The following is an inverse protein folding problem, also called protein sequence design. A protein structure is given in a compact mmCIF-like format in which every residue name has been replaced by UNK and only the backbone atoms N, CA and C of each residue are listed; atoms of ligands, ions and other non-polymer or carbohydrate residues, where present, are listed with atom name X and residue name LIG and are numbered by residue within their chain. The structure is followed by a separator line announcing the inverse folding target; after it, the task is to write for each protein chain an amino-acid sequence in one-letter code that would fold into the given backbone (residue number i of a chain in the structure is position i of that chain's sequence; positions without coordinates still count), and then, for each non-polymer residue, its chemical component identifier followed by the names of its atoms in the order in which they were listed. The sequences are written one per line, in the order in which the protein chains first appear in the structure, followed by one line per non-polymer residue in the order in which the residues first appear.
data_IF_548375814402
#
_entry.id   IF_548375814402
#
_cell.length_a   1.000
_cell.length_b   1.000
_cell.length_c   1.000
_cell.angle_alpha   90.00
_cell.angle_beta   90.00
_cell.angle_gamma   90.00
#
_symmetry.space_group_name_H-M   'P 1'
#
loop_
_entity.id
_entity.type
_entity.pdbx_description
1 polymer ?
#
# COMPACT_ATOMS: atom_id res chain seq x y z
N UNK A 1 15.20 -24.19 -52.39
CA UNK A 1 13.71 -24.77 -51.68
C UNK A 1 14.35 -24.31 -50.19
N UNK A 2 13.54 -23.42 -50.13
CA UNK A 2 13.20 -23.16 -48.28
C UNK A 2 12.28 -24.09 -48.04
N UNK A 3 12.78 -25.18 -47.10
CA UNK A 3 12.38 -25.95 -45.56
C UNK A 3 11.18 -24.89 -45.09
N UNK A 4 10.02 -25.41 -45.23
CA UNK A 4 8.92 -24.98 -44.23
C UNK A 4 9.81 -25.47 -42.83
N UNK A 5 9.96 -24.69 -41.63
CA UNK A 5 10.54 -25.04 -40.97
C UNK A 5 9.54 -25.41 -39.72
N UNK A 6 8.59 -26.58 -39.69
CA UNK A 6 7.96 -27.21 -38.81
C UNK A 6 7.97 -26.88 -37.28
N UNK A 7 6.59 -26.12 -37.48
CA UNK A 7 6.13 -25.41 -36.06
C UNK A 7 5.74 -26.88 -34.99
N UNK A 8 6.22 -27.29 -33.79
CA UNK A 8 5.75 -28.25 -33.10
C UNK A 8 4.11 -27.88 -32.44
N UNK A 9 4.04 -26.34 -32.23
CA UNK A 9 2.82 -26.12 -32.03
C UNK A 9 1.36 -26.30 -33.19
N UNK A 10 1.74 -26.08 -34.62
CA UNK A 10 0.65 -26.41 -35.70
C UNK A 10 -0.21 -27.66 -35.46
N UNK A 11 0.65 -28.90 -34.76
CA UNK A 11 0.13 -30.04 -33.95
C UNK A 11 -0.01 -30.79 -32.74
N UNK A 12 -1.50 -30.74 -32.07
CA UNK A 12 -1.15 -31.09 -30.95
C UNK A 12 -1.87 -32.67 -31.08
N UNK A 13 -1.22 -33.31 -30.85
CA UNK A 13 -1.95 -35.04 -31.01
C UNK A 13 -1.67 -35.87 -29.48
N UNK A 14 -2.44 -36.95 -29.09
CA UNK A 14 -2.77 -37.75 -27.60
C UNK A 14 -1.93 -39.26 -28.20
N UNK A 15 -0.87 -39.25 -26.85
CA UNK A 15 -0.29 -40.17 -27.12
C UNK A 15 -0.19 -40.49 -25.77
N UNK A 16 0.13 -42.28 -25.66
CA UNK A 16 -0.34 -43.01 -24.54
C UNK A 16 0.97 -42.53 -23.86
N UNK A 17 0.76 -42.35 -22.72
CA UNK A 17 1.76 -42.08 -21.02
C UNK A 17 3.04 -42.89 -21.34
N UNK A 18 2.88 -44.05 -21.53
CA UNK A 18 3.97 -45.42 -22.49
C UNK A 18 5.13 -45.26 -22.85
N UNK A 19 4.62 -44.11 -23.92
CA UNK A 19 5.06 -44.03 -25.50
C UNK A 19 6.48 -42.80 -24.71
N UNK A 20 5.95 -41.98 -24.08
CA UNK A 20 6.99 -41.28 -23.20
C UNK A 20 8.22 -41.10 -22.69
N UNK A 21 9.35 -41.29 -23.04
CA UNK A 21 10.67 -41.48 -22.14
C UNK A 21 11.14 -40.48 -21.61
N UNK A 22 11.48 -40.42 -20.20
CA UNK A 22 11.81 -38.86 -19.81
C UNK A 22 13.44 -39.03 -20.23
N UNK A 23 14.09 -37.80 -20.23
CA UNK A 23 15.18 -37.49 -20.83
C UNK A 23 16.12 -37.67 -19.81
N UNK A 24 17.12 -38.41 -19.93
CA UNK A 24 18.44 -38.76 -18.67
C UNK A 24 18.73 -37.91 -18.63
N UNK A 25 19.75 -37.13 -19.06
CA UNK A 25 19.99 -35.61 -18.96
C UNK A 25 19.55 -34.59 -18.37
N UNK A 26 18.01 -34.35 -17.82
CA UNK A 26 17.42 -33.42 -17.58
C UNK A 26 17.95 -33.05 -16.00
N UNK A 27 18.37 -31.95 -16.39
CA UNK A 27 19.37 -31.15 -15.09
C UNK A 27 17.71 -30.85 -14.15
N UNK A 28 16.88 -30.59 -14.32
CA UNK A 28 16.05 -30.03 -13.49
C UNK A 28 14.95 -31.30 -12.77
N UNK A 29 15.09 -31.09 -11.40
CA UNK A 29 14.45 -32.10 -10.46
C UNK A 29 13.41 -31.55 -10.16
N UNK A 30 11.97 -32.28 -9.98
CA UNK A 30 10.90 -31.97 -9.42
C UNK A 30 10.73 -33.00 -7.99
N UNK A 31 9.99 -32.27 -6.87
CA UNK A 31 9.65 -32.83 -6.17
C UNK A 31 8.44 -33.37 -5.91
N UNK A 32 8.34 -34.46 -4.55
CA UNK A 32 6.84 -35.19 -4.75
C UNK A 32 5.57 -34.14 -4.61
N UNK A 33 6.17 -33.08 -3.70
CA UNK A 33 5.09 -31.48 -3.41
C UNK A 33 4.61 -30.91 -5.04
N UNK A 34 5.70 -30.55 -5.62
CA UNK A 34 5.78 -29.91 -6.97
C UNK A 34 4.77 -31.04 -7.77
N UNK A 35 5.24 -31.92 -8.30
CA UNK A 35 4.49 -32.86 -8.52
C UNK A 35 2.81 -33.17 -8.47
N UNK A 36 2.58 -33.03 -7.17
CA UNK A 36 1.10 -32.98 -6.53
C UNK A 36 0.41 -31.87 -6.63
N UNK A 37 1.16 -30.16 -6.61
CA UNK A 37 0.36 -28.91 -7.32
C UNK A 37 0.65 -29.13 -8.46
N UNK A 38 0.93 -29.82 -9.64
CA UNK A 38 1.02 -29.58 -11.25
C UNK A 38 -0.59 -31.02 -11.24
N UNK A 39 -0.62 -31.86 -10.50
CA UNK A 39 -1.55 -32.64 -10.62
C UNK A 39 -3.01 -32.29 -10.21
N UNK A 40 -2.89 -31.33 -8.76
CA UNK A 40 -3.78 -30.19 -8.74
C UNK A 40 -4.32 -29.32 -9.85
N UNK A 41 -3.55 -29.03 -10.14
CA UNK A 41 -3.93 -27.65 -11.20
C UNK A 41 -4.33 -28.34 -12.55
N UNK A 42 -3.77 -29.56 -13.03
CA UNK A 42 -4.42 -30.13 -14.30
C UNK A 42 -5.70 -30.85 -13.84
N UNK A 43 -6.28 -31.37 -12.41
CA UNK A 43 -7.59 -31.65 -12.55
C UNK A 43 -8.38 -30.75 -12.44
N UNK A 44 -7.82 -29.34 -11.83
CA UNK A 44 -9.17 -28.05 -11.70
C UNK A 44 -9.27 -27.59 -13.26
N UNK A 45 -8.42 -27.46 -13.55
CA UNK A 45 -8.19 -26.21 -15.20
C UNK A 45 -8.11 -27.62 -16.40
N UNK A 46 -7.84 -28.95 -16.36
CA UNK A 46 -7.87 -29.62 -17.33
C UNK A 46 -6.27 -29.14 -18.25
N UNK A 47 -5.65 -30.03 -19.00
CA UNK A 47 -4.58 -29.94 -19.23
C UNK A 47 -4.23 -28.63 -20.40
N UNK A 48 -3.74 -27.60 -19.88
CA UNK A 48 -3.70 -26.09 -20.46
C UNK A 48 -2.58 -26.75 -21.57
N UNK A 49 -1.28 -26.95 -21.19
CA UNK A 49 0.13 -27.00 -22.53
C UNK A 49 0.36 -28.42 -22.70
N UNK A 50 0.82 -29.20 -23.78
CA UNK A 50 1.18 -29.68 -24.32
C UNK A 50 2.56 -30.48 -23.64
N UNK A 51 2.70 -31.64 -23.53
CA UNK A 51 4.04 -32.17 -23.72
C UNK A 51 5.42 -31.91 -24.77
N UNK A 52 5.98 -31.47 -25.23
CA UNK A 52 7.04 -31.46 -26.14
C UNK A 52 8.29 -32.44 -26.36
N UNK A 53 8.12 -33.34 -27.17
CA UNK A 53 8.18 -34.74 -27.30
C UNK A 53 9.34 -34.74 -28.86
N UNK A 54 10.45 -35.58 -29.24
CA UNK A 54 11.28 -35.67 -30.17
C UNK A 54 10.36 -37.08 -30.97
N UNK A 55 10.42 -37.30 -32.20
CA UNK A 55 9.89 -38.19 -33.05
C UNK A 55 10.18 -39.93 -32.06
N UNK A 56 10.76 -39.74 -31.74
CA UNK A 56 10.98 -41.31 -30.75
C UNK A 56 10.12 -40.94 -29.68
N UNK A 57 9.36 -40.23 -28.70
CA UNK A 57 9.10 -39.69 -27.19
C UNK A 57 10.03 -39.53 -26.26
N UNK A 58 11.30 -39.11 -26.67
CA UNK A 58 12.00 -38.62 -25.65
C UNK A 58 11.41 -36.96 -25.16
N UNK A 59 10.90 -36.56 -23.92
CA UNK A 59 10.86 -35.58 -23.40
C UNK A 59 11.74 -34.84 -23.48
N UNK A 60 11.08 -33.19 -24.02
CA UNK A 60 12.19 -32.56 -24.43
C UNK A 60 11.75 -30.99 -23.28
N UNK A 61 10.32 -31.10 -23.25
CA UNK A 61 9.32 -29.96 -22.26
C UNK A 61 8.55 -30.52 -21.27
N UNK A 62 8.20 -30.47 -20.44
CA UNK A 62 6.93 -30.54 -19.20
C UNK A 62 7.22 -32.11 -19.14
N UNK A 63 8.52 -32.84 -18.06
CA UNK A 63 8.71 -33.65 -17.57
C UNK A 63 7.80 -33.59 -15.84
N UNK A 64 7.81 -32.56 -15.59
CA UNK A 64 6.93 -32.17 -13.94
C UNK A 64 5.55 -32.51 -14.66
N UNK A 65 4.80 -32.30 -15.88
CA UNK A 65 3.62 -32.40 -16.03
C UNK A 65 2.83 -34.03 -16.35
N UNK A 66 4.23 -34.72 -16.88
CA UNK A 66 4.10 -36.14 -17.22
C UNK A 66 3.87 -36.87 -16.35
N UNK A 67 4.61 -36.62 -15.00
CA UNK A 67 5.02 -37.39 -13.47
C UNK A 67 3.53 -36.86 -12.81
N UNK A 68 2.72 -35.89 -12.99
CA UNK A 68 1.82 -35.43 -12.51
C UNK A 68 0.78 -36.31 -13.02
N UNK A 69 0.66 -36.66 -14.47
CA UNK A 69 -0.30 -37.08 -15.37
C UNK A 69 0.05 -38.99 -15.16
N UNK A 70 0.98 -39.50 -14.52
CA UNK A 70 1.32 -40.28 -13.63
C UNK A 70 0.65 -40.68 -12.65
N UNK A 71 0.57 -40.30 -11.63
CA UNK A 71 0.01 -40.25 -10.09
C UNK A 71 -1.34 -39.81 -10.41
N UNK A 72 -2.19 -39.16 -11.40
CA UNK A 72 -3.66 -39.00 -11.71
C UNK A 72 -4.16 -39.94 -12.61
N UNK A 73 -3.10 -41.36 -12.86
CA UNK A 73 -3.26 -42.55 -13.63
C UNK A 73 -3.82 -42.67 -15.09
N UNK A 74 -3.33 -41.27 -15.52
CA UNK A 74 -4.00 -40.64 -16.91
C UNK A 74 -3.51 -41.43 -17.81
N UNK A 75 -4.07 -42.42 -18.93
CA UNK A 75 -3.53 -43.04 -20.00
C UNK A 75 -3.32 -42.08 -21.45
N UNK A 76 -3.35 -41.00 -21.39
CA UNK A 76 -3.32 -40.14 -22.86
C UNK A 76 -3.19 -39.07 -22.13
N UNK A 77 -1.47 -38.50 -23.07
CA UNK A 77 -1.60 -36.47 -22.63
C UNK A 77 -1.14 -35.90 -23.91
N UNK A 78 -1.91 -34.96 -24.14
CA UNK A 78 -1.39 -33.97 -25.16
C UNK A 78 0.15 -34.21 -25.39
N UNK A 79 0.56 -33.96 -26.83
CA UNK A 79 1.79 -33.81 -27.25
C UNK A 79 1.75 -32.96 -28.25
N UNK A 80 3.50 -32.20 -28.17
CA UNK A 80 3.48 -31.61 -29.70
C UNK A 80 4.72 -32.72 -29.86
N UNK A 81 4.84 -32.63 -31.36
CA UNK A 81 6.30 -33.42 -32.10
C UNK A 81 6.91 -32.26 -32.18
N UNK A 82 8.94 -32.30 -31.87
CA UNK A 82 9.45 -31.36 -32.33
C UNK A 82 10.12 -32.14 -33.91
N UNK A 83 9.74 -31.95 -34.61
CA UNK A 83 9.94 -32.82 -35.92
C UNK A 83 11.31 -32.19 -36.62
N UNK A 84 12.48 -33.17 -36.83
CA UNK A 84 13.70 -32.55 -37.61
C UNK A 84 14.05 -31.69 -36.94
N UNK A 85 14.23 -31.76 -35.10
CA UNK A 85 15.37 -31.23 -34.48
C UNK A 85 16.65 -32.23 -34.16
N UNK A 86 17.72 -31.27 -34.17
CA UNK A 86 19.20 -31.90 -34.31
C UNK A 86 18.97 -31.95 -32.82
N UNK A 87 20.08 -32.99 -32.33
CA UNK A 87 20.23 -33.27 -30.84
C UNK A 87 20.69 -32.54 -30.21
N UNK A 88 21.48 -31.62 -30.77
CA UNK A 88 22.16 -29.98 -30.05
C UNK A 88 20.81 -29.46 -29.67
N UNK A 89 19.65 -28.78 -30.94
CA UNK A 89 18.43 -27.75 -30.39
C UNK A 89 17.61 -28.83 -29.55
N UNK A 90 17.60 -29.80 -29.48
CA UNK A 90 16.56 -30.21 -28.75
C UNK A 90 17.43 -29.94 -27.19
N UNK A 91 18.91 -30.44 -26.94
CA UNK A 91 19.53 -30.29 -25.54
C UNK A 91 19.47 -29.08 -25.53
N UNK A 92 19.87 -27.80 -25.98
CA UNK A 92 19.26 -26.15 -26.17
C UNK A 92 18.55 -25.83 -25.61
N UNK A 93 17.25 -26.52 -25.63
CA UNK A 93 16.16 -26.00 -25.58
C UNK A 93 15.93 -27.02 -24.14
N UNK A 94 15.65 -27.70 -24.15
CA UNK A 94 15.64 -28.16 -22.55
C UNK A 94 16.33 -27.18 -21.67
N UNK A 95 17.18 -27.03 -21.52
CA UNK A 95 18.10 -25.92 -20.77
C UNK A 95 17.15 -24.49 -20.87
N UNK A 96 17.05 -23.90 -22.43
CA UNK A 96 16.24 -22.58 -22.43
C UNK A 96 14.93 -22.43 -21.62
N UNK A 97 14.28 -23.56 -22.01
CA UNK A 97 12.76 -23.82 -21.40
C UNK A 97 12.85 -23.83 -19.87
N UNK A 98 13.62 -23.85 -19.25
CA UNK A 98 13.76 -24.53 -17.61
C UNK A 98 14.51 -22.52 -17.45
N UNK A 99 15.41 -22.66 -17.84
CA UNK A 99 15.95 -21.23 -17.58
C UNK A 99 14.95 -19.56 -17.99
N UNK A 100 14.46 -19.72 -18.93
CA UNK A 100 13.45 -18.51 -19.02
C UNK A 100 12.53 -18.50 -18.28
N UNK A 101 12.03 -19.81 -17.86
CA UNK A 101 10.94 -19.15 -16.28
C UNK A 101 11.54 -18.88 -15.54
N UNK A 102 12.90 -19.47 -15.14
CA UNK A 102 13.04 -18.93 -14.08
C UNK A 102 13.52 -17.35 -13.72
N UNK A 103 13.94 -16.81 -14.68
CA UNK A 103 14.33 -15.53 -15.06
C UNK A 103 13.36 -14.39 -15.21
N UNK A 104 12.02 -14.50 -14.86
CA UNK A 104 10.75 -14.19 -14.84
C UNK A 104 10.52 -13.71 -13.37
N UNK A 105 10.60 -12.89 -12.87
CA UNK A 105 10.05 -12.12 -11.42
C UNK A 105 8.38 -12.04 -11.45
N UNK A 106 8.06 -11.56 -10.30
CA UNK A 106 6.90 -11.45 -9.63
C UNK A 106 6.92 -9.68 -9.08
N UNK A 107 5.69 -8.93 -9.87
CA UNK A 107 5.26 -7.72 -9.14
C UNK A 107 4.50 -8.13 -8.27
N UNK A 108 5.06 -7.83 -6.77
CA UNK A 108 4.55 -8.56 -5.66
C UNK A 108 3.56 -8.01 -4.91
N UNK A 109 3.42 -6.04 -5.40
CA UNK A 109 2.02 -5.70 -4.69
C UNK A 109 0.81 -6.33 -5.63
N UNK A 110 1.10 -6.43 -7.35
CA UNK A 110 0.07 -6.88 -8.05
C UNK A 110 -0.26 -8.38 -7.68
N UNK A 111 0.72 -9.03 -7.40
CA UNK A 111 0.41 -10.19 -6.64
C UNK A 111 -0.16 -10.45 -5.59
N UNK A 112 -0.22 -9.79 -4.78
CA UNK A 112 -0.61 -9.66 -3.46
C UNK A 112 -2.38 -8.80 -3.35
N UNK A 113 -2.17 -7.91 -4.44
CA UNK A 113 -3.93 -7.65 -4.34
C UNK A 113 -4.49 -8.86 -5.33
N UNK A 114 -4.09 -9.64 -6.46
CA UNK A 114 -4.86 -10.38 -6.99
C UNK A 114 -5.19 -11.89 -5.96
N UNK A 115 -4.06 -12.07 -5.18
CA UNK A 115 -3.94 -13.69 -4.23
C UNK A 115 -5.77 -12.94 -3.47
N UNK A 116 -5.56 -11.71 -3.10
CA UNK A 116 -6.23 -10.75 -2.17
C UNK A 116 -7.40 -11.15 -3.00
N UNK A 117 -8.25 -11.02 -4.01
CA UNK A 117 -9.36 -10.63 -4.71
C UNK A 117 -9.99 -12.58 -4.99
N UNK A 118 -8.99 -13.17 -5.68
CA UNK A 118 -9.02 -14.52 -5.90
C UNK A 118 -9.74 -14.99 -4.42
N UNK A 119 -8.87 -14.67 -2.97
CA UNK A 119 -9.50 -15.65 -2.05
C UNK A 119 -10.89 -14.88 -1.43
N UNK A 120 -11.34 -13.47 -1.98
CA UNK A 120 -12.54 -13.28 -1.48
C UNK A 120 -13.88 -13.90 -2.33
N UNK A 121 -12.95 -14.08 -3.64
CA UNK A 121 -14.16 -14.64 -4.67
C UNK A 121 -14.30 -16.23 -4.32
N UNK A 122 -13.53 -16.67 -3.30
CA UNK A 122 -13.93 -17.99 -2.00
C UNK A 122 -12.77 -19.43 -3.18
N UNK A 123 -12.15 -18.88 -4.10
CA UNK A 123 -11.16 -19.98 -4.70
C UNK A 123 -9.31 -20.05 -3.67
N UNK A 124 -9.36 -21.42 -4.06
CA UNK A 124 -8.64 -22.23 -3.31
C UNK A 124 -7.15 -21.74 -3.88
N UNK A 125 -6.32 -20.76 -2.56
CA UNK A 125 -5.47 -20.26 -3.39
C UNK A 125 -3.94 -21.09 -3.40
N UNK A 126 -3.73 -22.60 -2.69
CA UNK A 126 -3.47 -23.70 -2.82
C UNK A 126 -3.05 -24.04 -4.45
N UNK A 127 -4.14 -23.57 -5.44
CA UNK A 127 -3.74 -24.07 -6.72
C UNK A 127 -3.48 -23.41 -7.57
N UNK A 128 -2.85 -21.84 -7.09
CA UNK A 128 -2.51 -20.61 -7.34
C UNK A 128 -0.42 -21.31 -7.62
N UNK A 129 -0.09 -22.42 -6.75
CA UNK A 129 1.04 -22.88 -6.65
C UNK A 129 2.10 -21.75 -5.59
N UNK A 130 1.74 -20.89 -5.38
CA UNK A 130 2.06 -20.43 -3.88
C UNK A 130 1.74 -21.27 -2.38
N UNK A 131 2.81 -21.60 -1.52
CA UNK A 131 2.87 -21.99 -0.24
C UNK A 131 2.27 -21.20 0.61
N UNK A 132 1.76 -21.16 1.58
CA UNK A 132 0.72 -20.68 2.56
C UNK A 132 2.13 -19.26 3.79
N UNK A 133 2.80 -20.08 3.30
CA UNK A 133 4.27 -19.20 4.06
C UNK A 133 4.36 -18.06 3.07
N UNK A 134 4.46 -18.29 1.20
CA UNK A 134 4.40 -17.22 0.90
C UNK A 134 3.69 -16.45 0.18
N UNK A 135 2.54 -16.42 0.75
CA UNK A 135 0.67 -15.58 0.38
C UNK A 135 1.30 -15.07 1.88
N UNK A 136 1.16 -15.67 2.98
CA UNK A 136 1.37 -14.83 4.30
C UNK A 136 2.12 -13.72 4.25
N UNK A 137 3.52 -14.09 3.31
CA UNK A 137 4.67 -12.90 3.59
C UNK A 137 4.13 -12.01 2.02
N UNK A 138 3.61 -12.02 1.15
CA UNK A 138 2.65 -10.94 0.27
C UNK A 138 1.76 -10.28 1.25
N UNK A 139 0.91 -10.98 1.91
CA UNK A 139 -0.19 -10.44 2.10
C UNK A 139 0.07 -9.40 3.51
N UNK A 140 0.10 -8.33 3.53
CA UNK A 140 -0.02 -7.46 4.80
C UNK A 140 -0.31 -8.28 6.15
N UNK A 141 0.12 -7.75 7.30
CA UNK A 141 -0.33 -8.46 7.97
C UNK A 141 -2.25 -8.05 8.58
N UNK A 142 -2.47 -9.14 8.98
CA UNK A 142 -4.33 -8.70 9.56
C UNK A 142 -4.08 -7.84 10.66
N UNK A 143 -4.53 -6.76 10.64
CA UNK A 143 -4.44 -5.51 11.58
C UNK A 143 -5.35 -5.69 12.13
N UNK A 144 -5.56 -6.11 13.23
CA UNK A 144 -7.07 -6.25 14.31
C UNK A 144 -7.64 -4.99 13.93
N UNK A 145 -8.93 -5.23 14.03
CA UNK A 145 -9.88 -3.72 13.63
C UNK A 145 -10.18 -3.39 14.65
N UNK A 146 -10.18 -1.94 14.69
CA UNK A 146 -10.18 -1.03 15.44
C UNK A 146 -11.36 -1.32 17.02
N UNK A 147 -11.22 -1.06 17.84
CA UNK A 147 -12.29 -0.65 18.96
C UNK A 147 -13.09 0.30 18.35
N UNK A 148 -13.01 1.11 18.11
CA UNK A 148 -13.53 2.29 17.72
C UNK A 148 -13.63 2.66 16.51
N UNK A 149 -14.89 3.17 15.85
CA UNK A 149 -14.78 3.69 14.22
C UNK A 149 -13.75 4.62 14.31
N UNK A 150 -13.45 4.39 12.74
CA UNK A 150 -11.75 5.11 12.60
C UNK A 150 -12.06 6.55 12.15
N UNK A 151 -13.23 6.82 11.88
CA UNK A 151 -13.43 8.40 11.67
C UNK A 151 -13.79 8.90 12.89
N UNK A 152 -14.37 8.41 14.18
CA UNK A 152 -14.34 8.88 15.85
C UNK A 152 -13.15 9.45 15.86
N UNK A 153 -13.46 10.87 16.47
CA UNK A 153 -12.78 11.69 17.77
C UNK A 153 -13.24 12.25 18.39
N UNK A 154 -12.10 11.63 19.41
CA UNK A 154 -12.26 12.38 20.93
C UNK A 154 -12.31 13.75 21.18
N UNK A 155 -13.35 14.45 21.91
CA UNK A 155 -13.76 15.88 22.21
C UNK A 155 -12.24 16.14 22.63
N UNK A 156 -11.97 17.59 22.20
CA UNK A 156 -11.42 18.33 22.32
C UNK A 156 -10.37 19.19 23.92
N UNK A 157 -9.41 18.43 24.51
CA UNK A 157 -9.72 19.04 26.05
C UNK A 157 -9.65 20.84 26.10
N UNK A 158 -10.11 21.29 26.97
CA UNK A 158 -10.11 22.30 27.82
C UNK A 158 -8.28 22.69 27.91
N UNK A 159 -7.92 21.93 28.70
CA UNK A 159 -6.38 21.69 29.40
C UNK A 159 -5.40 20.48 29.19
N UNK A 160 -4.93 20.67 27.92
CA UNK A 160 -3.62 19.62 27.36
C UNK A 160 -2.70 19.46 28.36
N UNK A 161 -2.62 18.01 28.03
CA UNK A 161 -1.72 17.35 28.83
C UNK A 161 -0.03 17.54 28.47
N UNK A 162 -0.17 17.70 27.09
CA UNK A 162 0.98 17.87 26.26
C UNK A 162 1.62 19.42 26.19
N UNK A 163 2.34 19.87 26.24
CA UNK A 163 3.47 21.05 25.75
C UNK A 163 4.07 20.95 24.66
N UNK A 164 4.52 22.53 24.08
CA UNK A 164 5.25 22.43 22.76
C UNK A 164 6.70 21.90 22.93
N UNK A 165 7.12 20.94 22.25
CA UNK A 165 8.37 20.32 21.71
C UNK A 165 8.13 18.52 22.42
N UNK A 166 6.90 18.51 23.23
CA UNK A 166 7.02 16.94 23.02
C UNK A 166 6.83 15.95 22.35
N UNK A 167 7.39 15.01 22.53
CA UNK A 167 7.20 13.73 21.82
C UNK A 167 6.81 12.50 22.75
N UNK A 168 5.55 12.30 21.83
CA UNK A 168 5.15 10.57 22.02
C UNK A 168 5.26 9.00 21.28
N UNK A 169 5.32 8.35 21.98
CA UNK A 169 5.56 7.01 21.34
C UNK A 169 4.27 6.49 21.10
N UNK A 170 3.88 6.24 20.01
CA UNK A 170 2.07 5.33 20.27
C UNK A 170 2.30 4.20 19.21
N UNK A 171 2.88 2.55 20.11
CA UNK A 171 3.34 1.50 19.12
C UNK A 171 4.38 2.21 18.37
N UNK A 172 4.74 1.62 16.99
CA UNK A 172 5.75 1.77 16.38
C UNK A 172 5.68 3.39 15.85
N UNK A 173 4.71 4.43 16.34
CA UNK A 173 4.47 5.46 15.80
C UNK A 173 5.10 6.50 16.11
N UNK A 174 5.67 7.96 15.99
CA UNK A 174 6.15 9.40 16.40
C UNK A 174 5.11 10.41 16.19
N UNK A 175 4.48 11.17 17.38
CA UNK A 175 3.83 11.74 17.52
C UNK A 175 4.67 13.25 18.06
N UNK A 176 4.67 14.19 17.67
CA UNK A 176 5.52 15.49 18.13
C UNK A 176 4.44 16.37 17.87
N UNK A 177 4.80 17.69 19.21
CA UNK A 177 3.98 18.69 19.55
C UNK A 177 5.19 19.62 19.04
N UNK A 178 4.93 20.33 17.40
CA UNK A 178 5.75 20.51 17.16
C UNK A 178 5.40 21.77 15.87
N UNK A 179 6.58 22.61 15.67
CA UNK A 179 6.35 23.26 14.22
C UNK A 179 7.20 22.83 12.82
N UNK A 180 6.15 22.53 11.83
CA UNK A 180 6.69 22.64 10.60
C UNK A 180 7.03 23.03 9.70
N UNK A 181 7.75 24.30 10.27
CA UNK A 181 8.39 25.60 9.39
C UNK A 181 9.35 25.47 9.57
N UNK A 182 9.93 24.82 11.21
CA UNK A 182 11.09 24.80 12.16
C UNK A 182 11.91 23.35 11.50
N UNK A 183 12.78 23.48 11.03
CA UNK A 183 13.61 22.23 10.91
C UNK A 183 14.15 21.20 12.06
N UNK A 184 14.65 22.03 12.92
CA UNK A 184 15.09 21.12 13.88
C UNK A 184 13.65 20.32 14.69
N UNK A 185 12.33 20.60 14.51
CA UNK A 185 11.33 20.27 14.81
C UNK A 185 11.24 18.75 13.73
N UNK A 186 11.28 19.12 12.87
CA UNK A 186 11.17 18.02 11.95
C UNK A 186 12.34 17.02 12.18
N UNK A 187 13.75 17.24 12.23
CA UNK A 187 14.87 16.33 12.26
C UNK A 187 14.38 15.51 13.82
N UNK A 188 13.49 16.55 14.69
CA UNK A 188 13.29 15.60 15.85
C UNK A 188 12.09 14.42 15.94
N UNK A 189 11.22 15.02 14.83
CA UNK A 189 10.03 13.81 14.90
C UNK A 189 10.69 12.79 14.02
N UNK A 190 11.03 13.28 12.73
CA UNK A 190 11.84 11.92 12.12
C UNK A 190 12.75 11.27 12.71
N UNK A 191 13.63 11.56 13.25
CA UNK A 191 14.73 10.95 14.42
C UNK A 191 15.65 10.19 13.18
N UNK A 192 15.98 10.13 12.23
CA UNK A 192 16.53 9.83 11.45
C UNK A 192 15.88 9.18 10.16
N UNK A 193 15.08 8.98 10.61
CA UNK A 193 13.70 8.16 9.95
C UNK A 193 13.81 8.97 7.70
N UNK A 194 13.87 8.43 7.00
CA UNK A 194 13.29 9.21 5.65
C UNK A 194 11.99 8.49 5.92
N UNK A 195 11.03 9.47 5.08
CA UNK A 195 9.71 8.96 4.94
C UNK A 195 9.41 8.24 3.34
N UNK A 196 8.80 7.34 2.93
CA UNK A 196 8.71 6.85 1.88
C UNK A 196 7.35 7.13 1.24
N UNK A 197 5.78 7.80 2.09
CA UNK A 197 4.95 8.61 1.39
C UNK A 197 4.75 9.98 2.76
N UNK A 198 4.99 11.04 1.94
CA UNK A 198 4.38 12.59 2.86
C UNK A 198 2.90 12.55 2.38
N UNK A 199 2.14 12.88 3.42
CA UNK A 199 0.52 13.06 3.15
C UNK A 199 0.39 13.86 4.39
N UNK A 200 0.25 15.37 3.64
CA UNK A 200 -0.21 16.10 4.38
C UNK A 200 -1.14 17.41 3.98
N UNK A 201 -1.88 18.55 5.46
CA UNK A 201 -2.84 19.28 5.14
C UNK A 201 -2.43 20.47 5.85
N UNK A 202 -1.26 21.29 4.78
CA UNK A 202 -1.45 22.35 5.70
C UNK A 202 -2.16 23.25 6.00
N UNK A 203 -2.04 24.48 6.82
CA UNK A 203 -3.21 25.71 7.13
C UNK A 203 -2.67 26.94 5.87
N UNK A 204 -3.62 26.99 4.76
CA UNK A 204 -3.88 27.52 3.69
C UNK A 204 -4.15 28.83 3.44
N UNK A 205 -4.34 29.50 4.67
CA UNK A 205 -5.23 30.80 4.44
C UNK A 205 -6.98 31.35 3.99
N UNK A 206 -7.11 30.09 5.06
CA UNK A 206 -8.89 30.17 4.57
C UNK A 206 -9.04 30.94 5.13
N UNK A 207 -8.88 30.67 6.63
CA UNK A 207 -9.39 31.57 7.70
C UNK A 207 -11.04 30.50 8.13
N UNK A 208 -10.69 29.37 7.93
CA UNK A 208 -11.72 28.94 7.68
C UNK A 208 -12.53 28.83 9.23
N UNK A 209 -12.21 29.15 10.31
CA UNK A 209 -13.09 29.34 11.74
C UNK A 209 -13.69 30.61 11.39
N UNK A 210 -12.93 31.60 11.17
CA UNK A 210 -13.49 33.09 11.62
C UNK A 210 -14.19 33.78 10.22
N UNK A 211 -14.53 32.76 9.24
CA UNK A 211 -15.36 33.17 8.46
C UNK A 211 -16.35 32.42 8.33
N UNK A 212 -17.03 31.23 8.63
CA UNK A 212 -17.69 30.59 9.23
C UNK A 212 -18.68 30.48 10.49
N UNK A 213 -19.59 30.99 10.39
CA UNK A 213 -20.59 31.10 11.41
C UNK A 213 -21.18 29.84 12.18
N UNK A 214 -20.93 28.93 11.68
CA UNK A 214 -21.25 27.30 12.22
C UNK A 214 -19.92 26.66 13.06
N UNK A 215 -18.55 27.13 12.12
CA UNK A 215 -18.10 26.50 12.81
C UNK A 215 -17.17 27.76 13.91
N UNK A 216 -17.65 28.75 13.73
CA UNK A 216 -17.15 29.98 14.98
C UNK A 216 -17.96 28.97 16.28
N UNK A 217 -19.10 29.22 16.26
CA UNK A 217 -20.45 28.69 17.24
C UNK A 217 -19.35 26.96 17.95
N UNK A 218 -18.56 26.03 17.15
CA UNK A 218 -18.48 24.87 17.59
C UNK A 218 -16.97 24.95 17.63
N UNK A 219 -15.74 25.97 17.43
CA UNK A 219 -14.82 26.13 17.61
C UNK A 219 -14.28 27.59 17.91
N UNK A 220 -14.04 27.82 19.30
CA UNK A 220 -13.68 28.63 20.01
C UNK A 220 -12.68 29.66 19.82
N UNK A 221 -11.56 29.35 19.18
CA UNK A 221 -9.98 29.62 18.31
C UNK A 221 -9.90 29.65 17.43
N UNK A 222 -8.71 29.87 16.70
CA UNK A 222 -8.64 30.12 15.35
C UNK A 222 -7.70 29.19 15.02
N UNK A 223 -7.56 28.39 13.55
CA UNK A 223 -6.46 27.89 13.84
C UNK A 223 -5.21 28.57 13.35
N UNK A 224 -4.26 28.06 13.95
CA UNK A 224 -3.24 29.13 14.13
C UNK A 224 -2.35 29.07 13.02
N UNK A 225 -2.14 29.65 12.02
CA UNK A 225 -1.47 30.04 10.98
C UNK A 225 -2.46 29.81 9.76
N UNK A 226 -3.45 29.72 9.69
CA UNK A 226 -4.75 29.56 8.79
C UNK A 226 -4.95 31.68 8.07
N UNK A 227 -4.13 32.20 8.69
CA UNK A 227 -4.68 33.78 8.15
C UNK A 227 -3.58 33.80 6.68
N UNK A 228 -3.02 33.41 6.39
CA UNK A 228 -1.68 32.95 4.81
C UNK A 228 -1.70 31.70 4.74
N UNK A 229 -0.91 31.60 3.25
CA UNK A 229 -0.88 30.39 3.01
C UNK A 229 1.17 30.76 3.14
N UNK A 230 1.69 31.12 4.08
CA UNK A 230 3.22 31.58 3.95
C UNK A 230 4.01 29.81 5.09
N UNK A 231 2.79 29.50 6.47
CA UNK A 231 2.99 28.89 6.60
C UNK A 231 2.65 27.17 5.28
N UNK A 232 2.35 26.99 4.90
CA UNK A 232 1.93 26.07 3.83
C UNK A 232 3.05 25.75 2.71
N UNK A 233 3.52 27.18 2.30
CA UNK A 233 4.76 27.48 1.39
C UNK A 233 5.97 26.84 2.36
N UNK A 234 6.04 27.42 3.62
CA UNK A 234 7.37 27.44 4.03
C UNK A 234 8.19 26.12 4.54
N UNK A 235 6.44 25.44 5.02
CA UNK A 235 6.82 24.03 5.25
C UNK A 235 6.67 23.25 4.03
N UNK A 236 6.39 23.73 2.97
CA UNK A 236 6.62 22.99 1.22
C UNK A 236 8.38 23.00 1.26
N UNK A 237 8.47 24.04 1.19
CA UNK A 237 9.82 24.75 0.87
C UNK A 237 10.99 23.60 1.75
N UNK A 238 10.61 23.28 2.69
CA UNK A 238 11.59 22.86 3.82
C UNK A 238 11.41 21.10 3.42
N UNK A 239 10.58 21.09 3.95
CA UNK A 239 9.96 19.29 3.63
C UNK A 239 10.29 18.99 2.35
N UNK A 240 9.88 19.73 1.47
CA UNK A 240 10.39 19.04 -0.02
C UNK A 240 11.56 19.25 -0.46
N UNK A 241 12.54 20.00 -0.27
CA UNK A 241 13.72 20.42 0.25
C UNK A 241 14.48 19.21 0.77
N UNK A 242 13.89 18.78 1.73
CA UNK A 242 14.71 17.76 2.96
C UNK A 242 13.93 16.20 1.93
N UNK A 243 13.46 15.76 1.57
CA UNK A 243 13.45 14.27 0.81
C UNK A 243 12.45 14.43 -0.95
N UNK A 244 12.95 15.26 -1.87
CA UNK A 244 12.25 15.53 -2.85
C UNK A 244 12.32 13.82 -3.41
N UNK A 245 12.67 13.08 -3.16
CA UNK A 245 12.43 11.44 -3.48
C UNK A 245 11.52 10.51 -2.96
N UNK A 246 11.12 11.41 -2.00
CA UNK A 246 9.76 10.65 -1.39
C UNK A 246 8.95 10.83 -1.66
N UNK A 247 7.81 10.18 -1.95
CA UNK A 247 6.56 10.48 -2.71
C UNK A 247 5.19 11.44 -1.25
N UNK A 248 4.80 12.50 -2.44
CA UNK A 248 4.37 13.39 -1.47
C UNK A 248 3.28 14.12 -2.12
N UNK A 249 2.36 13.58 -1.39
CA UNK A 249 1.06 14.66 -1.58
C UNK A 249 -0.09 15.76 -0.33
N UNK A 250 -0.08 16.75 -1.40
CA UNK A 250 0.19 18.07 -0.31
C UNK A 250 -1.48 18.41 -0.96
N UNK A 251 -1.94 18.40 0.39
CA UNK A 251 -3.49 19.24 -0.07
C UNK A 251 -3.70 20.65 0.43
N UNK A 252 -5.07 21.08 -0.58
CA UNK A 252 -4.86 22.86 -0.38
C UNK A 252 -3.72 23.42 -1.49
N UNK A 253 -3.20 22.48 -2.24
CA UNK A 253 -2.01 22.87 -3.13
C UNK A 253 -2.89 24.50 -3.87
N UNK A 254 -3.59 24.00 -4.22
CA UNK A 254 -4.35 25.34 -5.32
C UNK A 254 -4.03 27.18 -4.44
N UNK A 255 -4.11 26.84 -3.35
CA UNK A 255 -3.90 28.29 -2.48
C UNK A 255 -2.33 28.34 -2.53
N UNK A 256 -1.59 27.89 -2.99
CA UNK A 256 -0.31 27.90 -2.61
C UNK A 256 0.84 27.43 -3.68
N UNK A 257 -0.09 27.05 -4.99
CA UNK A 257 0.81 26.61 -6.19
C UNK A 257 2.12 26.98 -6.31
N UNK A 258 2.07 28.88 -6.37
CA UNK A 258 3.36 29.38 -7.00
C UNK A 258 4.84 29.07 -6.02
N UNK A 259 4.98 28.26 -4.95
CA UNK A 259 5.67 27.30 -4.80
C UNK A 259 6.38 25.89 -5.02
N UNK A 260 4.92 25.44 -5.83
CA UNK A 260 4.96 23.87 -6.14
C UNK A 260 5.94 23.92 -7.03
N UNK A 261 6.50 22.74 -7.63
CA UNK A 261 6.67 22.35 -9.24
C UNK A 261 5.80 21.78 -10.00
N UNK A 262 5.96 22.19 -11.27
CA UNK A 262 4.86 21.72 -12.43
C UNK A 262 4.69 20.12 -12.18
N UNK A 263 3.24 19.53 -12.29
CA UNK A 263 2.72 18.40 -11.68
C UNK A 263 2.00 17.75 -12.71
N UNK A 264 2.06 16.19 -13.15
CA UNK A 264 0.99 15.73 -14.07
C UNK A 264 -0.36 15.40 -12.96
N UNK A 265 0.43 14.92 -12.04
CA UNK A 265 -0.70 14.24 -10.61
C UNK A 265 -1.45 15.36 -9.96
N UNK A 266 -2.76 15.12 -9.83
CA UNK A 266 -3.48 16.10 -8.69
C UNK A 266 -4.32 15.12 -8.69
N UNK A 267 -5.03 15.22 -7.11
CA UNK A 267 -6.20 14.31 -6.70
C UNK A 267 -6.77 15.45 -6.06
N UNK A 268 -8.15 14.31 -6.69
CA UNK A 268 -9.14 15.75 -6.33
C UNK A 268 -10.21 15.04 -5.04
N UNK A 269 -10.26 15.30 -4.14
CA UNK A 269 -11.60 14.98 -2.89
C UNK A 269 -12.92 15.75 -3.35
N UNK A 270 -13.97 14.90 -4.25
CA UNK A 270 -14.95 15.32 -4.04
C UNK A 270 -16.21 15.25 -2.79
N UNK A 271 -16.40 16.25 -2.43
CA UNK A 271 -17.06 16.04 -0.93
C UNK A 271 -18.76 15.68 -1.15
N UNK A 272 -18.79 15.79 -2.22
CA UNK A 272 -20.29 15.08 -2.89
C UNK A 272 -21.84 16.09 -2.18
N UNK A 273 -21.11 17.46 -1.97
CA UNK A 273 -22.13 18.38 -0.94
C UNK A 273 -23.27 18.85 -1.75
N UNK A 274 -23.93 18.82 -2.87
CA UNK A 274 -24.65 18.82 -3.56
C UNK A 274 -24.81 20.69 -4.10
N UNK A 275 -25.97 21.03 -3.93
CA UNK A 275 -25.70 22.49 -4.44
C UNK A 275 -25.23 23.28 -2.86
N UNK A 276 -24.28 22.74 -1.95
CA UNK A 276 -23.78 23.94 -0.76
C UNK A 276 -23.22 24.94 -1.13
N UNK A 277 -23.21 25.87 -0.33
CA UNK A 277 -22.47 26.95 -0.48
C UNK A 277 -20.74 26.77 0.60
N UNK A 278 -20.86 25.66 0.08
CA UNK A 278 -19.19 24.99 0.78
C UNK A 278 -19.17 24.45 -0.13
N UNK A 279 -17.01 24.50 -0.36
CA UNK A 279 -16.04 23.86 -1.70
C UNK A 279 -16.51 22.64 -1.95
N UNK A 280 -17.12 21.93 -3.37
CA UNK A 280 -17.30 21.10 -3.73
C UNK A 280 -16.41 19.81 -3.57
N UNK A 281 -14.97 20.49 -3.61
CA UNK A 281 -13.54 19.17 -3.91
C UNK A 281 -12.96 20.15 -3.02
N UNK A 282 -11.49 19.39 -2.82
CA UNK A 282 -10.37 19.64 -2.18
C UNK A 282 -9.31 19.27 -3.13
N UNK A 283 -8.40 20.03 -3.47
CA UNK A 283 -7.16 19.17 -4.37
C UNK A 283 -6.18 19.10 -3.60
N UNK A 284 -5.30 18.30 -4.32
CA UNK A 284 -4.26 17.76 -3.25
C UNK A 284 -2.96 17.93 -5.04
N UNK A 285 -1.99 18.65 -4.74
CA UNK A 285 -0.71 18.29 -5.89
C UNK A 285 0.35 17.08 -4.94
N UNK A 286 1.19 16.27 -5.78
CA UNK A 286 1.15 15.09 -6.24
C UNK A 286 2.58 15.15 -6.68
N UNK A 287 4.09 14.84 -6.27
CA UNK A 287 5.12 14.70 -6.77
C UNK A 287 5.42 13.76 -7.53
N UNK A 288 4.66 12.46 -7.95
CA UNK A 288 4.69 11.36 -8.86
C UNK A 288 3.95 11.28 -9.82
N UNK A 289 4.42 10.50 -10.80
CA UNK A 289 3.80 10.59 -12.57
C UNK A 289 2.75 9.54 -12.18
N UNK A 290 1.46 10.19 -12.37
CA UNK A 290 -0.05 9.53 -12.74
C UNK A 290 -0.84 10.83 -13.69
N UNK A 291 -1.98 10.46 -13.32
CA UNK A 291 -2.91 11.16 -14.11
C UNK A 291 -3.48 11.74 -13.31
N UNK A 292 -4.77 12.61 -13.45
CA UNK A 292 -5.48 13.80 -12.18
C UNK A 292 -6.28 12.76 -11.58
N UNK A 293 -6.65 12.40 -10.46
CA UNK A 293 -8.05 10.98 -9.82
C UNK A 293 -8.74 11.77 -9.03
N UNK A 294 -9.95 11.01 -8.96
CA UNK A 294 -10.93 11.89 -8.19
C UNK A 294 -11.46 10.57 -6.74
N UNK A 295 -11.54 11.10 -5.79
CA UNK A 295 -12.02 10.17 -4.64
C UNK A 295 -13.22 11.01 -4.81
N UNK A 296 -14.66 10.43 -4.43
CA UNK A 296 -15.61 11.09 -4.11
C UNK A 296 -15.87 10.41 -2.62
N UNK A 297 -16.46 10.91 -1.73
CA UNK A 297 -16.87 10.63 -0.22
C UNK A 297 -17.44 12.20 0.01
N UNK A 298 -19.04 11.73 0.44
CA UNK A 298 -19.27 12.88 1.54
C UNK A 298 -18.51 13.51 3.01
N UNK A 299 -18.61 14.11 2.79
CA UNK A 299 -17.58 14.92 3.83
C UNK A 299 -18.94 14.43 5.29
N UNK A 300 -18.65 13.78 6.33
CA UNK A 300 -19.65 13.72 7.41
C UNK A 300 -19.83 15.21 8.18
N UNK A 301 -20.98 15.74 8.44
CA UNK A 301 -21.06 17.11 8.80
C UNK A 301 -21.37 16.85 9.98
N UNK A 302 -21.54 15.84 10.86
CA UNK A 302 -22.32 15.78 11.92
C UNK A 302 -21.65 15.12 13.75
N UNK A 303 -20.12 14.92 13.04
CA UNK A 303 -19.02 14.20 13.88
C UNK A 303 -17.79 15.17 14.38
N UNK A 304 -17.84 16.11 13.40
CA UNK A 304 -16.31 17.10 13.01
C UNK A 304 -16.28 17.32 14.36
N UNK A 305 -14.79 17.43 14.84
CA UNK A 305 -13.55 17.71 16.05
C UNK A 305 -12.86 18.75 15.69
N UNK A 306 -12.10 18.46 14.37
CA UNK A 306 -11.52 19.75 13.32
C UNK A 306 -12.04 19.87 12.49
N UNK A 307 -11.96 21.56 11.92
CA UNK A 307 -12.78 22.02 11.14
C UNK A 307 -12.38 21.34 9.87
N UNK A 308 -11.43 20.84 9.15
CA UNK A 308 -10.61 20.61 8.14
C UNK A 308 -10.75 19.61 8.32
N UNK A 309 -11.17 18.34 9.12
CA UNK A 309 -11.14 17.04 9.06
C UNK A 309 -10.84 15.85 7.96
N UNK A 310 -10.08 15.30 7.79
CA UNK A 310 -10.32 14.51 6.10
C UNK A 310 -10.67 12.83 7.06
N UNK A 311 -11.66 12.23 6.06
CA UNK A 311 -11.61 10.92 6.47
C UNK A 311 -10.66 10.16 6.54
N UNK A 312 -10.59 8.98 7.44
CA UNK A 312 -9.45 7.89 6.90
C UNK A 312 -9.17 7.26 5.39
N UNK A 313 -11.00 7.16 4.99
CA UNK A 313 -10.64 5.88 3.86
C UNK A 313 -10.27 6.97 2.90
N UNK A 314 -10.02 8.11 2.88
CA UNK A 314 -9.34 9.00 1.80
C UNK A 314 -7.69 8.61 1.55
N UNK A 315 -7.06 8.71 2.60
CA UNK A 315 -5.81 8.24 3.25
C UNK A 315 -5.55 6.40 2.56
N UNK A 316 -6.43 5.96 2.73
CA UNK A 316 -6.40 4.30 2.33
C UNK A 316 -6.61 4.36 1.07
N UNK A 317 -7.44 5.12 0.40
CA UNK A 317 -7.71 5.02 -1.33
C UNK A 317 -6.42 5.73 -2.01
N UNK A 318 -5.63 6.91 -1.28
CA UNK A 318 -4.32 7.05 -1.70
C UNK A 318 -3.22 5.85 -2.16
N UNK A 319 -3.77 5.44 -0.72
CA UNK A 319 -2.35 3.84 -0.56
C UNK A 319 -2.71 2.89 -1.79
N UNK A 320 -3.86 2.87 -1.37
CA UNK A 320 -4.35 1.42 -2.54
C UNK A 320 -3.73 2.01 -4.14
N UNK A 321 -4.95 2.99 -4.48
CA UNK A 321 -5.28 3.29 -5.97
C UNK A 321 -3.63 3.72 -6.62
N UNK A 322 -1.95 4.54 -5.93
CA UNK A 322 -1.06 4.38 -6.22
C UNK A 322 -0.21 3.28 -6.07
N UNK A 323 -0.96 2.20 -5.80
CA UNK A 323 0.16 1.36 -5.43
C UNK A 323 1.43 1.20 -4.31
N UNK A 324 1.30 2.22 -3.29
CA UNK A 324 1.93 3.00 -2.47
C UNK A 324 2.82 1.83 -1.31
N UNK A 325 3.47 1.22 -1.72
CA UNK A 325 4.37 0.31 -0.77
C UNK A 325 5.02 0.78 0.51
N UNK A 326 4.34 1.60 1.14
CA UNK A 326 4.33 2.51 2.41
C UNK A 326 4.98 1.81 3.80
N UNK A 327 6.01 1.96 4.05
CA UNK A 327 6.97 1.55 5.55
C UNK A 327 6.35 2.41 6.56
N UNK A 328 6.45 3.89 5.65
CA UNK A 328 6.65 5.00 6.86
C UNK A 328 6.04 6.07 6.31
N UNK A 329 4.96 6.79 6.82
CA UNK A 329 4.27 7.62 6.29
C UNK A 329 4.34 8.85 7.29
N UNK A 330 4.79 10.34 6.69
CA UNK A 330 4.89 11.43 7.32
C UNK A 330 3.79 12.68 7.08
N UNK A 331 3.58 12.95 8.08
CA UNK A 331 1.97 14.07 8.11
C UNK A 331 2.90 15.20 9.16
N UNK A 332 2.60 16.04 8.84
CA UNK A 332 3.20 17.52 8.97
C UNK A 332 2.45 18.18 10.00
N UNK A 333 1.25 17.87 9.84
CA UNK A 333 -0.21 19.08 10.20
C UNK A 333 -1.03 17.55 10.62
N UNK A 334 -1.15 17.01 11.31
CA UNK A 334 -1.59 15.90 11.86
C UNK A 334 -3.01 15.85 11.96
N UNK A 335 -3.58 17.10 12.60
CA UNK A 335 -4.79 17.89 12.98
C UNK A 335 -5.43 17.00 13.76
N UNK A 336 -7.07 15.86 13.46
CA UNK A 336 -7.06 14.90 14.22
C UNK A 336 -6.29 13.71 14.34
N UNK A 337 -5.54 13.56 13.67
CA UNK A 337 -4.92 12.24 13.13
C UNK A 337 -5.24 11.23 12.42
N UNK A 338 -6.17 11.41 11.62
CA UNK A 338 -6.75 10.92 10.55
C UNK A 338 -5.45 9.80 9.53
N UNK A 339 -4.02 10.19 9.54
CA UNK A 339 -3.12 9.67 8.71
C UNK A 339 -2.39 9.20 9.65
N UNK A 340 -2.51 8.85 10.52
CA UNK A 340 -2.09 8.37 12.03
C UNK A 340 -3.29 6.62 11.98
N UNK A 341 -4.38 7.26 11.96
CA UNK A 341 -5.09 5.96 12.31
C UNK A 341 -4.93 5.08 11.09
N UNK A 342 -5.09 5.71 9.97
CA UNK A 342 -4.83 5.28 8.11
C UNK A 342 -3.21 4.10 8.42
N UNK A 343 -2.32 4.75 8.82
CA UNK A 343 -1.04 3.90 8.81
C UNK A 343 -1.12 3.10 10.00
N UNK A 344 -1.72 2.88 11.02
CA UNK A 344 -2.06 1.80 11.86
C UNK A 344 -2.87 0.60 11.46
N UNK A 345 -3.47 0.91 10.33
CA UNK A 345 -4.43 0.02 9.38
C UNK A 345 -3.85 -0.64 8.83
N UNK A 346 -2.58 0.04 8.20
CA UNK A 346 -1.80 -0.86 7.03
C UNK A 346 -0.59 -1.18 7.10
N UNK A 347 -0.24 -1.19 8.83
CA UNK A 347 1.18 -1.77 9.44
C UNK A 347 2.35 -0.92 8.79
N UNK A 348 2.08 0.71 8.50
CA UNK A 348 2.98 1.43 8.33
C UNK A 348 3.47 2.48 9.46
N UNK A 349 4.49 2.82 9.36
CA UNK A 349 4.82 3.65 10.72
C UNK A 349 5.01 5.14 10.46
N UNK A 350 4.28 5.81 11.38
CA UNK A 350 3.51 7.18 10.99
C UNK A 350 4.40 7.89 11.61
N UNK A 351 5.11 9.35 11.34
CA UNK A 351 5.59 9.96 12.17
C UNK A 351 4.56 11.41 11.62
N UNK A 352 4.17 11.63 12.93
CA UNK A 352 3.08 13.05 12.37
C UNK A 352 3.77 14.01 13.98
N UNK A 353 3.33 15.11 12.95
CA UNK A 353 3.49 16.44 13.74
C UNK A 353 2.12 17.62 14.13
N UNK A 354 1.75 17.78 14.97
CA UNK A 354 1.06 18.70 14.97
C UNK A 354 1.04 20.15 16.25
N UNK A 355 0.85 21.02 16.01
CA UNK A 355 1.41 22.24 16.56
C UNK A 355 0.25 22.98 17.74
N UNK A 356 -0.99 22.35 17.58
CA UNK A 356 -1.41 22.71 19.06
C UNK A 356 -1.69 21.47 19.86
N UNK A 357 -1.14 21.87 20.91
CA UNK A 357 -1.03 20.85 22.00
C UNK A 357 -2.33 20.16 22.30
N UNK A 358 -3.63 20.57 22.20
CA UNK A 358 -4.60 20.11 22.44
C UNK A 358 -5.17 19.15 21.25
N UNK A 359 -4.63 19.04 20.06
CA UNK A 359 -4.96 18.24 18.90
C UNK A 359 -3.91 16.85 19.90
N UNK A 360 -2.44 17.37 19.78
CA UNK A 360 -1.82 16.21 20.01
C UNK A 360 -2.32 15.39 21.11
N UNK A 361 -3.12 15.90 22.06
CA UNK A 361 -3.68 15.39 23.30
C UNK A 361 -5.57 14.29 22.58
N UNK A 362 -5.74 14.71 21.67
CA UNK A 362 -7.11 14.52 20.55
C UNK A 362 -6.28 12.77 20.07
N UNK A 363 -5.21 13.29 18.91
CA UNK A 363 -4.26 12.62 18.63
C UNK A 363 -4.01 10.65 19.56
N UNK A 364 -3.51 10.93 20.51
CA UNK A 364 -2.88 9.86 21.42
C UNK A 364 -4.21 9.56 21.77
N UNK A 365 -4.96 10.12 22.46
CA UNK A 365 -6.65 9.54 22.93
C UNK A 365 -6.99 8.75 21.64
N UNK A 366 -7.33 9.04 20.52
CA UNK A 366 -8.16 8.83 19.21
C UNK A 366 -7.11 7.19 19.16
N UNK A 367 -5.55 7.61 19.06
CA UNK A 367 -5.30 6.14 18.65
C UNK A 367 -5.31 5.01 19.94
N UNK A 368 -5.64 5.52 20.99
CA UNK A 368 -5.42 4.86 22.35
C UNK A 368 -7.20 3.95 22.38
N UNK A 369 -8.11 5.09 22.01
CA UNK A 369 -9.35 4.13 21.63
C UNK A 369 -9.22 3.33 20.70
N UNK A 370 -9.10 3.87 19.56
CA UNK A 370 -8.97 2.90 18.45
C UNK A 370 -8.03 1.69 18.55
N UNK A 371 -6.73 1.76 19.28
CA UNK A 371 -5.78 0.13 19.36
C UNK A 371 -5.89 -0.58 20.41
N UNK A 372 -6.48 0.22 22.29
CA UNK A 372 -6.49 -0.23 23.12
C UNK A 372 -4.60 -0.10 23.45
N UNK A 373 -3.78 -0.02 22.96
CA UNK A 373 -2.51 0.39 23.38
C UNK A 373 -2.40 1.85 24.02
N UNK A 374 -1.37 1.76 25.18
CA UNK A 374 -1.09 2.99 26.00
C UNK A 374 -0.29 4.04 24.62
N UNK A 375 0.04 5.31 24.84
CA UNK A 375 0.91 5.86 24.35
C UNK A 375 1.86 6.15 25.48
N UNK A 376 3.19 6.69 25.36
CA UNK A 376 4.38 7.14 26.16
C UNK A 376 4.86 8.24 25.98
N UNK A 377 5.58 9.16 26.68
CA UNK A 377 6.46 10.33 26.20
C UNK A 377 8.03 9.61 26.49
N UNK A 378 7.79 10.43 25.09
CA UNK A 378 9.46 9.60 24.25
C UNK A 378 10.33 9.58 25.33
N UNK A 379 10.91 10.63 26.23
CA UNK A 379 11.92 11.08 27.18
C UNK A 379 11.90 10.65 28.42
N UNK A 380 10.75 10.54 28.96
CA UNK A 380 9.96 10.01 30.27
C UNK A 380 10.06 8.64 30.69
N UNK A 381 9.52 8.12 29.40
CA UNK A 381 8.50 6.62 29.12
C UNK A 381 7.44 6.21 30.08
N UNK A 382 6.89 7.91 30.52
CA UNK A 382 5.62 7.90 31.45
C UNK A 382 4.42 7.37 30.64
N UNK A 383 3.61 6.88 30.83
CA UNK A 383 1.87 6.81 29.45
C UNK A 383 1.64 8.12 29.84
N UNK A 384 0.54 8.52 28.85
CA UNK A 384 -0.36 9.51 28.84
C UNK A 384 -0.77 10.44 30.12
N UNK A 385 -1.29 8.84 30.29
CA UNK A 385 -2.36 9.49 31.39
C UNK A 385 -1.83 10.11 33.45
N UNK A 386 -0.48 9.55 32.79
CA UNK A 386 0.35 10.05 34.01
C UNK A 386 1.30 10.63 33.78
N UNK A 387 1.38 11.71 32.91
CA UNK A 387 1.72 12.94 32.97
C UNK A 387 1.12 14.00 33.13
N UNK A 388 1.50 14.93 34.45
CA UNK A 388 0.94 16.04 34.51
C UNK A 388 1.15 16.92 33.54
N UNK A 389 0.18 17.70 33.29
CA UNK A 389 0.75 19.33 32.86
C UNK A 389 1.65 20.11 34.63
N UNK A 390 2.67 20.10 34.78
CA UNK A 390 3.03 20.54 36.03
C UNK A 390 3.30 22.20 35.69
N UNK A 391 2.85 23.14 34.67
CA UNK A 391 2.35 24.23 34.77
C UNK A 391 1.08 24.93 34.93
N UNK A 392 1.04 24.54 36.72
CA UNK A 392 0.12 25.44 37.07
C UNK A 392 1.19 26.65 38.12
N UNK A 393 0.89 27.38 37.28
CA UNK A 393 1.40 29.11 37.93
C UNK A 393 1.09 30.07 36.86
#
# INVERSE_FOLDING_TARGET
MTTKSHNPADKVERWSIDKLVPYARNARTHSDEQVGQIAASIKEWGWTTPVLVDEQGSIIAGHGRTLAAQRLQMTEVPVMVAKGWSDAKKRAYVLADNKLAMNAGWDNEMLALELGEIGDLGFDLDLTGFTADEIAALMPEQIEPGQTDEDDVPEVPVQPVTVLGDVWILGQHRLMCGNSTMLADVERLMNGTTPDCIHTDPPYGMNAVSKSSVLKKNYKQDIMGDDTPDVAKDAFRLIYGMWPDAKQIWWGANYYCSVLPDSECWLVWDKNNGQSDQTDCELAWANFRSVVRQFTLASEKTNRVHPTQKPVALMEWILKRFNLSVKTVADFFGGSGSTLIAAEKHGAQAFIMEFDPRFVDVIIKRWQDFTGKIATHAETGKPFAEVKNDNKN
#
